data_IF_888237462552
#
_entry.id   IF_888237462552
#
_cell.length_a   1.000
_cell.length_b   1.000
_cell.length_c   1.000
_cell.angle_alpha   90.00
_cell.angle_beta   90.00
_cell.angle_gamma   90.00
#
_symmetry.space_group_name_H-M   'P 1'
#
loop_
_entity.id
_entity.type
_entity.pdbx_description
1 polymer ?
#
# COMPACT_ATOMS: atom_id res chain seq x y z
N UNK A 1 -30.87 15.83 -15.25
CA UNK A 1 -29.73 16.14 -14.61
C UNK A 1 -28.69 15.25 -14.32
N UNK A 2 -27.58 15.27 -14.83
CA UNK A 2 -26.75 14.11 -14.64
C UNK A 2 -26.30 13.68 -13.23
N UNK A 3 -26.32 12.79 -12.78
CA UNK A 3 -25.57 12.42 -11.53
C UNK A 3 -24.45 12.21 -11.78
N UNK A 4 -23.17 12.87 -11.16
CA UNK A 4 -22.10 12.66 -11.26
C UNK A 4 -21.62 11.16 -10.55
N UNK A 5 -21.63 10.29 -11.18
CA UNK A 5 -20.97 9.11 -10.30
C UNK A 5 -19.09 9.39 -10.13
N UNK A 6 -19.02 9.63 -9.01
CA UNK A 6 -17.53 9.78 -8.03
C UNK A 6 -16.85 8.56 -8.17
N UNK A 7 -16.34 8.50 -9.28
CA UNK A 7 -14.82 7.02 -9.21
C UNK A 7 -14.15 7.80 -7.99
N UNK A 8 -14.39 6.93 -7.15
CA UNK A 8 -13.12 6.82 -6.14
C UNK A 8 -12.19 5.97 -5.95
N UNK A 9 -10.95 5.78 -4.99
CA UNK A 9 -10.12 4.35 -5.55
C UNK A 9 -9.59 4.42 -4.29
N UNK A 10 -8.79 3.39 -4.11
CA UNK A 10 -8.02 2.92 -2.68
C UNK A 10 -6.48 1.83 -3.17
N UNK A 11 -5.55 2.37 -2.76
CA UNK A 11 -4.40 2.05 -2.83
C UNK A 11 -3.54 1.37 -1.82
N UNK A 12 -2.85 0.31 -2.13
CA UNK A 12 -2.07 -0.54 -1.24
C UNK A 12 -0.64 -0.01 -1.74
N UNK A 13 0.12 0.09 -0.45
CA UNK A 13 1.73 0.54 -0.62
C UNK A 13 2.89 -0.45 0.10
N UNK A 14 3.30 -1.35 -0.43
CA UNK A 14 4.50 -2.39 -0.33
C UNK A 14 5.44 -1.63 0.09
N UNK A 15 6.02 -1.04 1.21
CA UNK A 15 7.29 -0.74 1.13
C UNK A 15 8.65 -1.52 1.08
N UNK A 16 9.28 -1.25 0.32
CA UNK A 16 10.55 -1.95 -0.10
C UNK A 16 11.59 -1.21 0.44
N UNK A 17 12.76 -1.39 1.41
CA UNK A 17 13.56 -0.27 2.02
C UNK A 17 14.61 -0.49 1.65
N UNK A 18 14.94 0.76 0.83
CA UNK A 18 16.67 0.58 0.34
C UNK A 18 17.27 0.17 1.71
N UNK A 19 18.63 -0.60 1.41
CA UNK A 19 19.33 -0.88 2.01
C UNK A 19 20.07 0.15 2.37
N UNK A 20 20.08 1.57 3.61
CA UNK A 20 20.87 2.61 3.50
C UNK A 20 22.39 1.89 4.42
N UNK A 21 23.44 1.42 3.56
CA UNK A 21 24.89 0.95 3.72
C UNK A 21 24.88 2.02 4.56
N UNK A 22 25.52 2.06 6.11
CA UNK A 22 25.77 2.60 7.40
C UNK A 22 27.04 2.42 7.75
N UNK A 23 28.37 2.78 6.45
CA UNK A 23 29.51 2.18 6.90
C UNK A 23 30.65 3.42 6.49
N UNK A 24 31.34 4.32 7.49
CA UNK A 24 31.90 5.15 7.71
C UNK A 24 33.43 4.94 7.17
N UNK A 25 33.70 6.51 6.31
CA UNK A 25 35.16 6.81 5.87
C UNK A 25 35.83 7.12 7.18
N UNK A 26 36.99 5.83 7.60
CA UNK A 26 38.13 6.39 7.50
C UNK A 26 39.19 6.30 7.34
N UNK A 27 40.46 6.93 6.74
CA UNK A 27 41.55 6.43 5.59
C UNK A 27 42.60 5.30 6.48
N UNK A 28 42.72 4.20 5.51
CA UNK A 28 43.94 3.61 5.24
C UNK A 28 44.00 3.03 4.51
N UNK A 29 45.51 2.93 3.53
CA UNK A 29 45.99 2.42 2.45
C UNK A 29 46.00 1.19 2.68
N UNK A 30 46.17 -0.18 1.47
CA UNK A 30 47.40 -0.52 1.05
C UNK A 30 46.66 -1.44 -0.13
N UNK A 31 46.84 -1.45 -1.55
CA UNK A 31 47.75 -2.52 -2.10
C UNK A 31 46.78 -3.52 -2.64
N UNK A 32 46.49 -3.71 -3.72
CA UNK A 32 46.13 -4.66 -4.48
C UNK A 32 45.07 -5.70 -4.69
N UNK A 33 44.00 -5.97 -5.15
CA UNK A 33 44.39 -6.18 -6.99
C UNK A 33 43.15 -6.81 -7.22
N UNK A 34 42.69 -6.59 -8.63
CA UNK A 34 42.10 -7.09 -9.86
C UNK A 34 41.10 -7.35 -9.37
N UNK A 35 39.70 -6.48 -10.80
CA UNK A 35 38.71 -7.20 -11.95
C UNK A 35 37.65 -7.59 -11.48
N UNK A 36 35.97 -7.13 -11.58
CA UNK A 36 36.13 -6.97 -12.64
C UNK A 36 34.93 -6.22 -13.13
N UNK A 37 34.46 -5.59 -13.88
CA UNK A 37 34.13 -4.41 -13.89
C UNK A 37 33.06 -4.33 -15.60
N UNK A 38 32.00 -4.56 -15.98
CA UNK A 38 31.10 -4.32 -16.88
C UNK A 38 31.00 -3.07 -17.16
N UNK A 39 30.60 -2.58 -18.78
CA UNK A 39 30.57 -1.54 -19.17
C UNK A 39 29.39 -1.20 -19.12
N UNK A 40 29.49 0.29 -18.98
CA UNK A 40 28.15 1.24 -19.01
C UNK A 40 28.35 1.86 -20.64
N UNK A 41 27.72 1.35 -21.50
CA UNK A 41 27.79 1.81 -23.07
C UNK A 41 26.85 3.14 -23.02
N UNK A 42 27.70 4.61 -23.01
CA UNK A 42 27.41 5.36 -23.52
C UNK A 42 27.78 5.93 -24.71
N UNK A 43 26.65 5.88 -25.92
CA UNK A 43 27.10 6.97 -26.81
C UNK A 43 27.42 8.34 -26.90
N UNK A 44 28.17 8.60 -27.73
CA UNK A 44 28.58 10.46 -27.92
C UNK A 44 27.24 10.43 -29.23
N UNK A 45 26.97 12.12 -28.91
CA UNK A 45 26.51 12.89 -29.97
C UNK A 45 27.65 13.46 -30.68
N UNK A 46 28.21 13.66 -31.97
CA UNK A 46 28.31 14.30 -32.48
C UNK A 46 27.97 16.11 -32.82
N UNK A 47 28.93 16.99 -32.70
CA UNK A 47 28.34 18.18 -33.00
C UNK A 47 28.91 18.56 -34.21
N UNK A 48 28.60 18.58 -35.55
CA UNK A 48 28.90 20.02 -36.29
C UNK A 48 27.73 20.46 -37.01
N UNK A 49 27.91 22.20 -37.16
CA UNK A 49 27.33 22.55 -37.98
C UNK A 49 27.14 22.55 -39.54
N UNK A 50 26.10 22.78 -39.94
CA UNK A 50 26.12 23.13 -41.28
C UNK A 50 24.73 23.91 -41.97
N UNK A 51 24.48 25.12 -42.31
CA UNK A 51 23.27 25.74 -42.49
C UNK A 51 23.12 25.52 -44.30
N UNK A 52 22.06 24.23 -44.70
CA UNK A 52 21.23 24.92 -46.22
C UNK A 52 19.94 25.19 -46.04
N UNK A 53 19.28 26.26 -46.55
CA UNK A 53 17.84 25.99 -46.75
C UNK A 53 17.69 25.88 -47.88
N UNK A 54 16.40 25.17 -48.41
CA UNK A 54 15.60 25.51 -49.25
C UNK A 54 14.45 23.96 -49.47
N UNK A 55 12.84 24.17 -49.52
CA UNK A 55 12.22 23.37 -50.19
C UNK A 55 11.33 22.43 -49.50
N UNK A 56 10.61 22.29 -48.81
CA UNK A 56 9.27 21.38 -48.72
C UNK A 56 8.94 20.70 -50.63
N UNK A 57 8.76 19.44 -50.66
CA UNK A 57 7.99 19.14 -51.70
C UNK A 57 6.99 18.11 -50.83
N UNK A 58 5.25 17.91 -51.58
CA UNK A 58 4.48 18.05 -50.72
C UNK A 58 3.77 16.77 -50.51
N UNK A 59 3.19 16.28 -49.39
CA UNK A 59 2.31 15.73 -48.73
C UNK A 59 1.71 14.48 -49.51
N UNK A 60 1.63 13.54 -50.20
CA UNK A 60 0.74 12.69 -50.33
C UNK A 60 1.03 10.97 -50.13
N UNK A 61 0.80 10.50 -49.89
CA UNK A 61 0.42 8.76 -49.83
C UNK A 61 1.80 8.20 -48.36
N UNK A 62 1.45 8.29 -47.31
CA UNK A 62 1.88 7.18 -46.42
C UNK A 62 0.97 6.99 -45.11
N UNK A 63 0.36 7.77 -44.95
CA UNK A 63 -0.54 8.53 -43.93
C UNK A 63 -1.97 7.38 -43.61
N UNK A 64 -1.78 5.86 -44.00
CA UNK A 64 -2.69 4.86 -43.80
C UNK A 64 -2.33 3.60 -43.50
N UNK A 65 -0.71 3.83 -42.59
CA UNK A 65 -0.48 2.14 -42.50
C UNK A 65 -0.14 2.13 -40.39
N UNK A 66 -0.37 3.31 -40.10
CA UNK A 66 0.22 3.80 -38.95
C UNK A 66 -1.43 3.79 -37.51
N UNK A 67 -2.24 3.52 -38.24
CA UNK A 67 -3.44 3.75 -37.36
C UNK A 67 -3.84 2.13 -37.15
N UNK A 68 -3.14 0.96 -37.71
CA UNK A 68 -3.68 -0.58 -37.61
C UNK A 68 -2.80 -0.81 -36.00
N UNK A 69 -1.46 -0.40 -35.93
CA UNK A 69 -0.56 -0.56 -34.63
C UNK A 69 -1.10 -0.51 -33.35
N UNK A 70 -1.82 1.29 -33.16
CA UNK A 70 -1.98 1.96 -32.47
C UNK A 70 -3.26 1.14 -31.53
N UNK A 71 -4.64 0.54 -32.78
CA UNK A 71 -5.54 -0.24 -32.17
C UNK A 71 -4.99 -1.25 -31.60
N UNK A 72 -4.21 -2.08 -32.25
CA UNK A 72 -3.91 -3.09 -31.61
C UNK A 72 -2.93 -3.11 -30.31
N UNK A 73 -2.49 -2.37 -30.04
CA UNK A 73 -1.76 -1.29 -28.81
C UNK A 73 -3.01 -1.09 -27.33
N UNK A 74 -4.10 -0.98 -28.30
CA UNK A 74 -4.91 -0.46 -27.10
C UNK A 74 -5.65 -1.65 -26.49
N UNK A 75 -5.90 -2.76 -27.37
CA UNK A 75 -6.43 -4.05 -27.44
C UNK A 75 -5.52 -5.08 -26.32
N UNK A 76 -4.45 -4.68 -26.48
CA UNK A 76 -3.05 -5.62 -25.53
C UNK A 76 -3.93 -4.84 -24.08
N UNK A 77 -3.91 -3.86 -24.12
CA UNK A 77 -4.00 -3.16 -22.81
C UNK A 77 -5.24 -3.66 -21.52
N UNK A 78 -6.89 -3.69 -22.44
CA UNK A 78 -7.40 -4.25 -21.81
C UNK A 78 -7.52 -5.73 -22.01
N UNK A 79 -6.60 -6.58 -22.33
CA UNK A 79 -6.36 -7.81 -22.59
C UNK A 79 -5.11 -8.42 -21.58
N UNK A 80 -4.66 -7.31 -20.84
CA UNK A 80 -3.78 -7.64 -19.70
C UNK A 80 -4.70 -7.82 -18.36
N UNK A 81 -5.84 -6.83 -18.15
CA UNK A 81 -6.56 -6.57 -17.28
C UNK A 81 -7.54 -7.85 -16.84
N UNK A 82 -7.81 -8.62 -18.40
CA UNK A 82 -8.64 -9.81 -18.43
C UNK A 82 -7.85 -10.56 -17.70
N UNK A 83 -6.55 -11.01 -18.21
CA UNK A 83 -6.21 -12.20 -17.37
C UNK A 83 -5.66 -12.37 -15.77
N UNK A 84 -5.73 -10.64 -15.48
CA UNK A 84 -5.45 -10.61 -13.99
C UNK A 84 -6.54 -11.01 -13.41
N UNK A 85 -8.17 -10.42 -13.82
CA UNK A 85 -9.26 -10.83 -13.16
C UNK A 85 -9.61 -11.85 -13.23
N UNK A 86 -9.55 -13.00 -14.33
CA UNK A 86 -9.43 -14.29 -13.96
C UNK A 86 -8.73 -14.98 -13.06
N UNK A 87 -7.38 -14.45 -12.26
CA UNK A 87 -6.77 -15.21 -11.35
C UNK A 87 -7.71 -15.08 -10.11
N UNK A 88 -8.04 -13.75 -9.90
CA UNK A 88 -8.34 -13.16 -8.75
C UNK A 88 -9.98 -14.18 -8.82
N UNK A 89 -11.00 -14.32 -9.97
CA UNK A 89 -12.06 -15.23 -9.39
C UNK A 89 -11.48 -16.80 -9.23
N UNK A 90 -10.57 -17.15 -9.42
CA UNK A 90 -9.90 -18.64 -9.27
C UNK A 90 -10.18 -18.32 -7.59
N UNK A 91 -8.82 -17.27 -7.12
CA UNK A 91 -9.35 -17.18 -5.21
C UNK A 91 -10.51 -16.86 -5.00
N UNK A 92 -11.87 -16.30 -5.48
CA UNK A 92 -12.93 -16.63 -5.03
C UNK A 92 -13.61 -17.52 -5.18
N UNK A 93 -13.34 -18.35 -5.79
CA UNK A 93 -14.15 -20.22 -5.91
C UNK A 93 -13.35 -20.74 -4.73
N UNK A 94 -12.11 -20.27 -4.79
CA UNK A 94 -11.28 -21.03 -3.61
C UNK A 94 -12.30 -20.58 -2.37
N UNK A 95 -12.48 -19.77 -1.82
CA UNK A 95 -13.07 -18.48 -0.65
C UNK A 95 -14.41 -19.46 -0.60
N UNK A 96 -14.83 -18.72 -1.77
CA UNK A 96 -16.71 -19.62 -1.62
C UNK A 96 -16.81 -21.01 -1.30
N UNK A 97 -16.03 -22.04 -1.47
CA UNK A 97 -15.67 -23.30 -1.03
C UNK A 97 -15.08 -23.80 0.25
N UNK A 98 -14.59 -22.45 0.57
CA UNK A 98 -14.16 -22.99 2.14
C UNK A 98 -15.48 -22.50 3.66
N UNK A 99 -15.88 -21.52 2.60
CA UNK A 99 -17.08 -20.89 3.84
C UNK A 99 -18.34 -21.88 3.91
N UNK A 100 -18.62 -22.87 3.52
CA UNK A 100 -19.50 -23.89 4.75
C UNK A 100 -18.27 -24.26 5.61
N UNK A 101 -17.26 -25.03 5.86
CA UNK A 101 -16.64 -25.20 6.31
C UNK A 101 -16.09 -24.62 7.57
N UNK A 102 -15.98 -22.80 7.39
CA UNK A 102 -15.46 -22.10 8.07
C UNK A 102 -16.98 -21.95 8.89
N UNK A 103 -18.19 -21.55 8.61
CA UNK A 103 -19.68 -21.31 9.00
C UNK A 103 -19.64 -21.79 10.50
N UNK A 104 -19.35 -23.58 10.00
CA UNK A 104 -19.02 -24.51 11.04
C UNK A 104 -18.65 -23.99 12.39
N UNK A 105 -17.39 -23.51 12.53
CA UNK A 105 -16.76 -23.12 12.99
C UNK A 105 -17.29 -22.33 14.61
N UNK A 106 -16.89 -22.14 15.51
CA UNK A 106 -17.73 -21.96 17.04
C UNK A 106 -16.61 -20.37 17.08
N UNK A 107 -16.78 -19.31 17.79
CA UNK A 107 -16.23 -17.97 17.89
C UNK A 107 -14.90 -18.48 18.21
N UNK A 108 -14.56 -19.15 19.08
CA UNK A 108 -13.42 -19.72 19.89
C UNK A 108 -12.38 -20.23 18.63
N UNK A 109 -13.30 -21.22 17.95
CA UNK A 109 -12.37 -21.70 16.75
C UNK A 109 -11.66 -20.81 15.75
N UNK A 110 -12.85 -19.79 15.23
CA UNK A 110 -12.90 -19.07 14.72
C UNK A 110 -11.77 -17.78 14.34
N UNK A 111 -11.45 -17.59 15.72
CA UNK A 111 -10.33 -16.58 16.51
C UNK A 111 -9.26 -17.30 16.70
N UNK A 112 -9.26 -18.82 16.99
CA UNK A 112 -7.87 -19.37 16.94
C UNK A 112 -7.18 -19.82 15.81
N UNK A 113 -7.74 -19.34 14.49
CA UNK A 113 -7.38 -19.37 13.03
C UNK A 113 -6.21 -18.52 12.84
N UNK A 114 -6.53 -17.03 13.59
CA UNK A 114 -5.05 -16.44 13.80
C UNK A 114 -3.79 -16.65 14.42
N UNK A 115 -4.14 -17.48 15.53
CA UNK A 115 -2.66 -18.47 16.26
C UNK A 115 -2.11 -19.27 15.21
N UNK A 116 -3.28 -20.07 14.01
CA UNK A 116 -2.98 -20.91 13.16
C UNK A 116 -2.21 -20.23 11.84
N UNK A 117 -2.61 -19.81 11.32
CA UNK A 117 -1.63 -19.27 10.20
C UNK A 117 -0.30 -17.92 10.95
N UNK A 118 -0.52 -17.85 12.03
CA UNK A 118 0.91 -17.28 12.51
C UNK A 118 2.13 -18.44 12.75
N UNK A 119 1.01 -19.74 12.99
CA UNK A 119 2.23 -20.83 13.14
C UNK A 119 2.92 -21.09 11.68
N UNK A 120 1.73 -21.31 11.13
CA UNK A 120 2.15 -21.71 9.44
C UNK A 120 2.85 -20.75 8.74
N UNK A 121 2.99 -19.35 9.07
CA UNK A 121 3.37 -18.46 8.57
C UNK A 121 5.15 -18.80 9.09
N UNK A 122 5.42 -18.89 10.06
CA UNK A 122 6.95 -19.10 10.95
C UNK A 122 7.47 -20.87 10.66
N UNK A 123 6.86 -21.62 10.29
CA UNK A 123 6.83 -22.73 9.60
C UNK A 123 7.33 -22.62 8.13
N UNK A 124 7.59 -21.92 7.57
CA UNK A 124 7.52 -21.11 5.84
C UNK A 124 6.72 -21.58 4.86
N UNK A 125 5.18 -21.37 5.11
CA UNK A 125 3.93 -20.74 4.38
C UNK A 125 4.35 -19.24 4.00
N UNK A 126 3.94 -19.25 3.06
CA UNK A 126 3.82 -17.63 2.29
C UNK A 126 2.17 -17.49 2.37
N UNK A 127 2.34 -15.86 2.56
CA UNK A 127 0.74 -15.27 2.55
C UNK A 127 0.10 -15.97 1.56
N UNK A 128 0.62 -16.01 0.26
CA UNK A 128 -0.15 -16.52 -1.08
C UNK A 128 -1.10 -18.01 -0.52
N UNK A 129 -0.39 -18.68 0.29
CA UNK A 129 -0.66 -20.01 0.63
C UNK A 129 -1.81 -20.32 1.43
N UNK A 130 -2.07 -19.18 2.47
CA UNK A 130 -3.02 -19.22 3.24
C UNK A 130 -3.88 -18.23 2.97
N UNK A 131 -3.76 -16.79 2.23
CA UNK A 131 -4.86 -16.17 1.57
C UNK A 131 -6.46 -16.71 1.07
N UNK A 132 -6.65 -17.35 0.63
CA UNK A 132 -8.17 -17.97 0.43
C UNK A 132 -8.79 -18.16 1.80
N UNK A 133 -7.86 -19.12 2.63
CA UNK A 133 -8.30 -19.70 3.77
C UNK A 133 -8.44 -18.15 4.59
N UNK A 134 -7.58 -17.18 4.84
CA UNK A 134 -7.18 -16.24 5.60
C UNK A 134 -8.53 -15.06 5.22
N UNK A 135 -9.02 -14.96 3.89
CA UNK A 135 -10.33 -14.31 3.28
C UNK A 135 -11.93 -14.94 3.85
N UNK A 136 -12.02 -16.08 3.71
CA UNK A 136 -13.12 -16.97 4.18
C UNK A 136 -13.32 -16.87 5.45
N UNK A 137 -12.23 -16.68 6.85
CA UNK A 137 -12.22 -16.05 8.51
C UNK A 137 -13.07 -15.20 8.37
N UNK A 138 -12.09 -13.89 7.98
CA UNK A 138 -12.19 -12.66 7.68
C UNK A 138 -13.57 -12.40 6.99
N UNK A 139 -14.17 -13.21 6.00
CA UNK A 139 -15.55 -13.10 5.51
C UNK A 139 -16.82 -13.09 6.89
N UNK A 140 -16.55 -14.67 7.62
CA UNK A 140 -17.19 -15.20 8.15
C UNK A 140 -17.61 -14.30 9.91
N UNK A 141 -15.93 -14.02 10.00
CA UNK A 141 -16.07 -12.61 11.14
C UNK A 141 -16.56 -11.50 11.17
N UNK A 142 -16.58 -10.63 9.47
CA UNK A 142 -17.77 -9.31 9.26
C UNK A 142 -19.25 -9.88 9.59
N UNK A 143 -19.54 -11.24 9.26
CA UNK A 143 -20.59 -11.46 9.12
C UNK A 143 -21.48 -11.80 10.31
N UNK A 144 -20.44 -12.52 11.21
CA UNK A 144 -20.59 -12.56 12.79
C UNK A 144 -20.77 -11.31 13.57
N UNK A 145 -20.33 -10.33 12.97
CA UNK A 145 -19.60 -8.97 14.14
C UNK A 145 -20.64 -8.06 13.39
N UNK A 146 -20.31 -7.18 11.86
CA UNK A 146 -21.11 -6.61 11.26
C UNK A 146 -22.06 -7.01 11.13
N UNK A 147 -22.72 -7.86 10.47
CA UNK A 147 -23.91 -7.99 9.99
C UNK A 147 -23.51 -8.02 8.13
N UNK A 148 -22.66 -8.17 7.67
CA UNK A 148 -22.12 -7.87 6.39
C UNK A 148 -21.56 -8.94 5.78
N UNK A 149 -21.59 -9.82 4.95
CA UNK A 149 -20.90 -10.94 4.42
C UNK A 149 -20.28 -9.94 3.18
N UNK A 150 -18.87 -10.42 2.87
CA UNK A 150 -18.14 -9.83 1.43
C UNK A 150 -18.55 -10.47 0.37
N UNK A 151 -19.09 -9.95 -0.54
CA UNK A 151 -19.22 -9.90 -1.98
C UNK A 151 -18.00 -10.43 -2.57
N UNK A 152 -18.31 -11.23 -3.92
CA UNK A 152 -17.31 -11.90 -4.70
C UNK A 152 -16.09 -10.95 -4.93
N UNK A 153 -16.79 -9.29 -5.47
CA UNK A 153 -15.76 -7.88 -6.19
C UNK A 153 -15.39 -7.74 -4.64
N UNK A 154 -15.74 -7.73 -3.94
CA UNK A 154 -15.34 -7.07 -2.29
C UNK A 154 -13.89 -8.42 -1.92
N UNK A 155 -13.81 -9.65 -2.61
CA UNK A 155 -12.64 -10.47 -2.30
C UNK A 155 -11.57 -9.92 -3.44
N UNK A 156 -12.13 -9.81 -4.40
CA UNK A 156 -11.31 -9.48 -5.60
C UNK A 156 -10.53 -8.04 -5.33
N UNK A 157 -11.59 -7.07 -4.61
CA UNK A 157 -10.48 -5.70 -4.46
C UNK A 157 -9.92 -6.41 -3.29
N UNK A 158 -10.08 -6.81 -2.35
CA UNK A 158 -9.38 -7.52 -0.94
C UNK A 158 -7.72 -8.07 -1.55
N UNK A 159 -7.87 -8.65 -2.45
CA UNK A 159 -6.50 -9.73 -3.30
C UNK A 159 -5.78 -8.52 -4.37
N UNK A 160 -6.59 -7.67 -4.90
CA UNK A 160 -5.85 -6.08 -5.53
C UNK A 160 -5.06 -5.31 -4.65
N UNK A 161 -5.43 -5.07 -3.25
CA UNK A 161 -4.87 -4.38 -2.65
C UNK A 161 -3.91 -5.09 -2.13
N UNK A 162 -4.04 -6.34 -1.26
CA UNK A 162 -2.72 -7.41 -0.98
C UNK A 162 -1.78 -6.88 -1.89
N UNK A 163 -1.86 -7.09 -3.23
CA UNK A 163 -1.01 -7.05 -4.13
C UNK A 163 0.10 -5.66 -4.61
N UNK A 164 -1.11 -5.02 -3.59
CA UNK A 164 -0.25 -3.25 -3.73
C UNK A 164 -0.70 -2.84 -4.75
N UNK A 165 -1.56 -3.22 -5.55
CA UNK A 165 -2.57 -2.32 -6.34
C UNK A 165 -3.59 -1.63 -5.96
N UNK A 166 -4.14 -0.46 -7.05
CA UNK A 166 -5.40 0.24 -7.03
C UNK A 166 -6.49 -0.79 -7.67
N UNK A 167 -7.38 -0.42 -5.81
CA UNK A 167 -8.55 -1.56 -6.39
C UNK A 167 -9.30 0.08 -6.66
N UNK A 168 -9.97 0.21 -7.82
CA UNK A 168 -11.32 0.98 -8.21
C UNK A 168 -12.21 0.23 -8.07
N UNK A 169 -13.31 0.77 -7.03
CA UNK A 169 -14.64 0.51 -6.67
C UNK A 169 -15.49 1.53 -6.62
N UNK A 170 -17.13 1.37 -7.16
CA UNK A 170 -18.09 2.31 -7.42
C UNK A 170 -17.89 2.93 -5.82
N UNK A 171 -18.49 4.00 -5.49
CA UNK A 171 -18.95 4.43 -4.37
C UNK A 171 -20.11 3.07 -4.12
N UNK A 172 -20.25 3.30 -2.47
CA UNK A 172 -21.10 2.24 -2.05
C UNK A 172 -20.95 0.79 -2.36
N UNK A 173 -19.86 0.55 -3.11
CA UNK A 173 -19.39 -0.69 -3.12
C UNK A 173 -18.81 -1.63 -1.87
N UNK A 174 -19.07 -0.97 -0.53
CA UNK A 174 -18.37 -2.04 0.68
C UNK A 174 -16.73 -1.74 0.96
N UNK A 175 -15.59 -0.22 -0.06
CA UNK A 175 -14.40 -0.24 0.49
C UNK A 175 -14.07 -0.21 1.84
N UNK A 176 -14.53 0.60 2.53
CA UNK A 176 -14.12 0.47 4.02
C UNK A 176 -14.19 -1.31 4.70
N UNK A 177 -15.31 -1.81 4.08
CA UNK A 177 -15.56 -3.17 4.20
C UNK A 177 -14.46 -4.49 3.50
N UNK A 178 -13.50 -4.41 2.41
CA UNK A 178 -12.85 -4.33 1.69
C UNK A 178 -11.42 -4.39 2.19
N UNK A 179 -10.93 -3.10 2.94
CA UNK A 179 -9.34 -3.19 3.37
C UNK A 179 -9.71 -4.12 5.04
N UNK A 180 -10.79 -4.20 5.37
CA UNK A 180 -10.33 -5.77 6.40
C UNK A 180 -9.77 -6.66 5.76
N UNK A 181 -10.02 -7.35 4.69
CA UNK A 181 -9.29 -8.50 4.04
C UNK A 181 -7.55 -8.26 3.57
N UNK A 182 -7.54 -7.40 3.20
CA UNK A 182 -5.76 -7.17 3.29
C UNK A 182 -5.27 -6.50 4.22
N UNK A 183 -5.74 -5.87 5.20
CA UNK A 183 -5.35 -5.75 6.83
C UNK A 183 -4.83 -7.11 7.47
N UNK A 184 -6.15 -7.67 7.30
CA UNK A 184 -6.15 -9.25 7.87
C UNK A 184 -4.62 -10.02 7.83
N UNK A 185 -4.22 -9.95 6.56
CA UNK A 185 -3.85 -11.31 5.65
C UNK A 185 -2.59 -10.25 5.86
N UNK A 186 -2.23 -9.08 5.92
CA UNK A 186 -1.16 -8.12 5.79
C UNK A 186 -0.51 -8.33 7.63
N UNK A 187 -1.47 -8.49 8.15
CA UNK A 187 -1.25 -8.05 9.79
C UNK A 187 -0.70 -9.61 10.41
N UNK A 188 -0.94 -10.60 9.65
CA UNK A 188 -0.74 -11.96 10.18
C UNK A 188 1.03 -11.99 10.48
N UNK A 189 1.62 -11.40 9.78
CA UNK A 189 3.43 -11.46 9.55
C UNK A 189 3.85 -10.58 10.60
N UNK A 190 3.03 -9.72 11.75
CA UNK A 190 3.49 -9.05 13.23
C UNK A 190 3.97 -7.62 12.38
N UNK A 191 4.30 -7.11 11.19
CA UNK A 191 5.52 -6.22 11.11
C UNK A 191 4.78 -5.37 11.07
N UNK A 192 3.00 -4.82 10.93
CA UNK A 192 1.91 -3.91 11.72
C UNK A 192 1.45 -3.63 9.78
N UNK A 193 0.49 -2.91 10.36
CA UNK A 193 -0.57 -2.44 9.09
C UNK A 193 -1.17 -0.74 9.41
N UNK A 194 -0.90 -0.18 8.46
CA UNK A 194 -0.99 1.08 8.57
C UNK A 194 -2.58 1.49 7.35
N UNK A 195 -3.75 1.69 8.04
CA UNK A 195 -4.72 1.84 7.48
C UNK A 195 -5.11 3.74 7.42
N UNK A 196 -4.51 4.08 5.96
CA UNK A 196 -4.91 5.96 6.47
C UNK A 196 -5.80 6.21 5.97
N UNK A 197 -6.62 7.10 6.02
CA UNK A 197 -7.72 7.41 6.24
C UNK A 197 -7.28 9.14 5.84
N UNK A 198 -8.43 9.89 4.89
CA UNK A 198 -8.35 11.40 5.00
C UNK A 198 -8.10 12.50 6.14
N UNK A 199 -8.90 11.64 6.58
CA UNK A 199 -9.01 12.94 8.49
C UNK A 199 -9.45 11.93 9.38
N UNK A 200 -9.12 12.36 11.05
CA UNK A 200 -9.20 11.80 12.15
C UNK A 200 -10.29 11.19 12.14
N UNK A 201 -11.68 12.01 11.75
CA UNK A 201 -13.11 11.44 12.09
C UNK A 201 -13.37 9.58 11.09
N UNK A 202 -12.62 10.02 10.14
CA UNK A 202 -13.17 8.60 9.06
C UNK A 202 -11.83 7.18 10.01
N UNK A 203 -10.81 7.62 10.32
CA UNK A 203 -9.78 6.82 10.91
C UNK A 203 -10.87 6.42 12.39
N UNK A 204 -11.18 7.28 12.98
CA UNK A 204 -11.60 6.75 14.54
C UNK A 204 -13.03 6.04 13.96
N UNK A 205 -13.83 6.50 12.88
CA UNK A 205 -14.77 5.33 12.34
C UNK A 205 -14.65 4.28 12.36
N UNK A 206 -13.77 3.86 11.38
CA UNK A 206 -13.08 2.55 10.82
C UNK A 206 -12.29 1.27 11.73
N UNK A 207 -11.35 2.32 13.05
CA UNK A 207 -10.87 1.88 13.54
C UNK A 207 -12.36 1.09 14.95
N UNK A 208 -13.06 2.00 15.32
CA UNK A 208 -14.13 1.48 15.72
C UNK A 208 -14.86 0.51 15.29
N UNK A 209 -15.30 0.33 14.03
CA UNK A 209 -16.58 -0.25 13.17
C UNK A 209 -15.76 -1.81 13.17
N UNK A 210 -14.34 -1.45 11.83
CA UNK A 210 -13.83 -2.57 11.18
C UNK A 210 -12.97 -3.22 12.07
N UNK A 211 -12.22 -2.38 13.29
CA UNK A 211 -11.13 -3.09 14.24
C UNK A 211 -12.43 -4.20 15.23
N UNK A 212 -13.41 -3.75 14.86
CA UNK A 212 -14.49 -5.26 15.49
C UNK A 212 -14.12 -6.34 14.97
N UNK A 213 -13.92 -6.84 13.68
CA UNK A 213 -13.71 -7.77 12.75
C UNK A 213 -12.53 -8.35 13.80
N UNK A 214 -11.07 -6.92 13.34
CA UNK A 214 -9.86 -8.02 13.64
C UNK A 214 -9.53 -7.86 14.98
N UNK A 215 -10.48 -7.40 16.07
CA UNK A 215 -10.43 -7.86 17.09
C UNK A 215 -10.95 -9.11 17.59
N UNK A 216 -11.72 -9.06 17.15
CA UNK A 216 -13.05 -10.35 17.07
C UNK A 216 -11.87 -11.48 16.76
N UNK A 217 -11.30 -11.19 15.89
CA UNK A 217 -10.13 -12.45 15.53
C UNK A 217 -8.79 -12.41 16.06
N UNK A 218 -8.92 -11.39 17.38
CA UNK A 218 -7.39 -11.32 17.88
C UNK A 218 -6.01 -10.68 17.32
N UNK A 219 -6.67 -9.65 16.63
CA UNK A 219 -5.50 -8.80 16.45
C UNK A 219 -5.77 -7.51 17.45
N UNK A 220 -4.54 -7.23 17.47
CA UNK A 220 -4.87 -5.95 18.17
C UNK A 220 -4.97 -4.90 17.34
N UNK A 221 -5.60 -3.59 17.45
CA UNK A 221 -6.12 -2.65 16.62
C UNK A 221 -5.83 -1.24 17.38
N UNK A 222 -4.87 -0.57 16.67
CA UNK A 222 -4.57 1.12 17.52
C UNK A 222 -5.45 1.96 16.61
N UNK A 223 -5.12 3.30 16.84
CA UNK A 223 -5.84 4.65 16.26
C UNK A 223 -4.81 5.91 16.66
N UNK A 224 -4.25 6.42 15.50
CA UNK A 224 -3.30 7.35 15.67
C UNK A 224 -4.42 9.07 15.52
N UNK A 225 -4.45 9.51 16.78
CA UNK A 225 -4.99 11.14 16.50
C UNK A 225 -4.72 12.18 17.21
N UNK A 226 -4.93 13.47 16.34
CA UNK A 226 -4.50 14.60 17.00
C UNK A 226 -4.03 15.12 18.62
N UNK A 227 -2.99 15.13 19.09
CA UNK A 227 -3.15 15.96 20.18
C UNK A 227 -2.49 14.40 21.19
N UNK A 228 -2.10 13.51 21.07
CA UNK A 228 -1.77 12.23 21.49
C UNK A 228 -0.55 11.91 21.98
N UNK A 229 -0.41 11.57 23.04
CA UNK A 229 1.36 11.65 23.57
C UNK A 229 2.04 10.82 23.20
N UNK A 230 3.33 11.01 23.08
CA UNK A 230 3.94 9.96 22.83
C UNK A 230 4.57 8.39 23.53
N UNK A 231 4.13 8.82 24.48
CA UNK A 231 3.76 7.27 24.70
C UNK A 231 2.40 6.36 24.13
N UNK A 232 1.97 7.26 24.04
CA UNK A 232 0.07 6.60 23.42
C UNK A 232 0.59 6.63 22.09
N UNK A 233 1.07 7.00 21.37
CA UNK A 233 1.34 6.90 20.00
C UNK A 233 2.23 5.61 19.65
N UNK A 234 3.12 5.68 20.51
CA UNK A 234 3.95 4.25 20.63
C UNK A 234 3.29 2.63 21.05
N UNK A 235 2.11 2.84 22.27
CA UNK A 235 0.88 1.94 22.24
C UNK A 235 0.64 1.46 20.93
N UNK A 236 -0.59 2.45 20.15
CA UNK A 236 -1.02 2.21 18.84
C UNK A 236 -0.28 2.08 17.60
N UNK A 237 0.73 2.43 17.67
CA UNK A 237 1.73 1.84 16.94
C UNK A 237 2.44 0.50 16.79
N UNK A 238 2.27 0.05 18.30
CA UNK A 238 2.78 -1.27 18.48
C UNK A 238 1.47 -2.31 18.43
N UNK A 239 0.79 -2.00 17.74
CA UNK A 239 -0.91 -2.68 17.40
C UNK A 239 -0.45 -3.22 15.74
N UNK A 240 -0.92 -4.96 15.77
CA UNK A 240 -1.39 -5.49 14.72
C UNK A 240 -1.00 -4.16 13.32
N UNK A 241 -3.01 -3.87 13.77
CA UNK A 241 -3.35 -2.73 12.76
C UNK A 241 -3.07 -1.27 13.42
N UNK A 242 -2.88 -0.45 12.86
CA UNK A 242 -3.40 1.24 13.05
C UNK A 242 -4.27 1.85 12.33
N UNK A 243 -4.85 2.58 12.65
CA UNK A 243 -5.72 3.59 11.68
C UNK A 243 -5.24 4.70 12.28
N UNK A 244 -5.27 5.38 11.02
CA UNK A 244 -3.99 7.14 10.89
C UNK A 244 -5.05 7.87 9.87
N UNK A 245 -4.57 9.29 10.34
CA UNK A 245 -4.85 10.10 8.93
C UNK A 245 -3.59 9.89 7.73
N UNK A 246 -3.61 10.63 7.32
CA UNK A 246 -2.63 10.85 6.25
C UNK A 246 -1.46 11.85 6.75
N UNK A 247 -1.45 12.52 7.37
CA UNK A 247 -1.08 13.90 8.02
C UNK A 247 -0.26 13.50 9.04
N UNK A 248 -1.09 12.76 10.03
CA UNK A 248 -0.30 12.71 11.37
C UNK A 248 0.67 11.35 11.10
N UNK A 249 0.61 10.61 10.18
CA UNK A 249 1.76 9.53 9.83
C UNK A 249 2.56 10.03 9.02
N UNK A 250 2.99 10.94 8.35
CA UNK A 250 3.79 12.11 7.98
C UNK A 250 4.45 12.57 9.00
N UNK A 251 3.87 13.27 9.63
CA UNK A 251 4.41 14.47 11.27
C UNK A 251 5.09 12.90 12.02
N UNK A 252 4.27 12.46 11.86
CA UNK A 252 5.46 11.01 13.01
C UNK A 252 6.52 10.85 12.67
N UNK A 253 6.38 10.13 11.20
CA UNK A 253 7.82 10.04 10.54
C UNK A 253 8.41 11.11 11.04
N UNK A 254 8.04 12.27 10.32
CA UNK A 254 8.98 13.68 10.16
C UNK A 254 9.84 13.55 11.85
N UNK A 255 8.44 13.54 12.90
CA UNK A 255 9.05 13.65 14.74
C UNK A 255 9.77 12.61 15.03
N UNK A 256 9.91 11.25 14.06
CA UNK A 256 11.17 10.35 14.62
C UNK A 256 12.46 10.50 13.86
N UNK A 257 12.61 11.07 12.37
CA UNK A 257 13.82 11.24 12.37
C UNK A 257 14.55 12.62 12.68
N UNK A 258 13.81 13.23 13.61
CA UNK A 258 14.45 14.59 14.16
C UNK A 258 14.46 14.31 15.49
N UNK A 259 14.54 12.83 16.34
CA UNK A 259 14.77 12.09 17.46
C UNK A 259 16.05 12.14 17.38
N UNK A 260 16.33 12.70 18.61
CA UNK A 260 17.98 12.53 19.37
C UNK A 260 18.10 11.19 19.83
N UNK A 261 16.98 10.46 20.26
CA UNK A 261 16.91 9.14 21.22
C UNK A 261 16.23 8.31 20.97
N UNK A 262 16.36 6.89 21.19
CA UNK A 262 15.74 5.78 20.66
C UNK A 262 14.45 5.94 21.41
N UNK A 263 14.57 6.11 22.87
CA UNK A 263 13.12 6.17 23.24
C UNK A 263 12.02 7.56 23.15
N UNK A 264 12.22 8.23 21.91
CA UNK A 264 11.63 9.17 22.07
C UNK A 264 11.04 8.90 20.63
N UNK A 265 11.53 7.47 20.08
CA UNK A 265 10.44 7.21 18.52
C UNK A 265 9.61 6.69 18.79
N UNK A 266 8.31 6.70 18.19
CA UNK A 266 6.73 6.77 18.13
C UNK A 266 6.24 5.58 17.10
N UNK A 267 7.07 5.40 15.92
CA UNK A 267 6.95 4.67 15.21
C UNK A 267 7.61 3.12 15.20
N UNK A 268 7.31 2.02 14.56
CA UNK A 268 8.12 0.84 14.13
C UNK A 268 9.73 0.77 13.90
N UNK A 269 10.55 0.99 14.42
CA UNK A 269 11.71 0.59 13.71
C UNK A 269 12.31 0.18 13.91
N UNK A 270 13.58 -0.46 12.78
CA UNK A 270 13.97 -0.09 11.93
C UNK A 270 12.66 0.76 10.34
N UNK A 271 11.58 -0.75 10.84
CA UNK A 271 10.94 -0.59 9.39
C UNK A 271 9.79 0.03 9.96
N UNK A 272 9.47 1.24 9.92
CA UNK A 272 8.20 2.19 10.04
C UNK A 272 6.98 2.05 9.31
N UNK A 273 7.64 1.54 7.78
CA UNK A 273 6.44 1.04 6.82
C UNK A 273 6.69 -0.14 6.12
N UNK A 274 5.74 -1.22 7.19
CA UNK A 274 5.49 -2.66 6.41
C UNK A 274 4.32 -2.16 5.00
N UNK A 275 3.16 -2.39 5.14
CA UNK A 275 2.31 -2.29 4.49
C UNK A 275 1.33 -1.17 5.32
N UNK A 276 0.81 -0.80 3.78
CA UNK A 276 -0.59 0.65 4.08
C UNK A 276 -1.17 0.66 3.11
N UNK A 277 -2.75 0.79 3.62
CA UNK A 277 -4.18 1.28 2.97
C UNK A 277 -3.90 2.24 2.98
N UNK A 278 -4.78 2.85 1.98
CA UNK A 278 -4.41 4.51 1.41
C UNK A 278 -6.33 4.42 1.35
N UNK A 279 -7.53 4.87 1.95
CA UNK A 279 -8.42 4.96 1.45
C UNK A 279 -8.43 6.82 0.33
N UNK A 280 -9.35 6.52 -0.07
CA UNK A 280 -9.46 7.41 -1.22
C UNK A 280 -8.22 8.53 -1.52
N UNK A 281 -7.63 7.13 -2.59
CA UNK A 281 -6.24 7.63 -3.22
C UNK A 281 -6.22 8.70 -3.86
N UNK A 282 -7.22 9.37 -4.52
CA UNK A 282 -7.52 10.18 -5.30
C UNK A 282 -7.21 11.95 -4.29
N UNK A 283 -7.90 11.47 -3.22
CA UNK A 283 -7.78 12.94 -1.75
C UNK A 283 -6.25 12.91 -1.48
N UNK A 284 -5.98 11.76 -1.28
CA UNK A 284 -4.84 11.89 -0.46
C UNK A 284 -3.56 12.12 -1.43
N UNK A 285 -3.32 11.37 -2.50
CA UNK A 285 -2.26 11.51 -3.22
C UNK A 285 -2.21 12.60 -4.38
N UNK A 286 -3.10 12.64 -4.83
CA UNK A 286 -3.66 13.62 -5.82
C UNK A 286 -4.01 15.23 -5.16
N UNK A 287 -4.60 15.68 -4.05
CA UNK A 287 -5.25 16.80 -3.85
C UNK A 287 -3.71 17.19 -2.72
N UNK A 288 -4.28 16.22 -1.66
CA UNK A 288 -2.91 16.23 -0.61
C UNK A 288 -1.66 16.69 -0.55
N UNK A 289 -1.22 15.43 -1.74
CA UNK A 289 0.29 15.47 -2.42
C UNK A 289 1.09 16.12 -2.81
N UNK A 290 0.42 17.69 -3.04
CA UNK A 290 0.83 18.97 -3.40
C UNK A 290 1.04 19.68 -2.36
N UNK A 291 0.94 19.47 -1.34
CA UNK A 291 1.22 20.16 -0.13
C UNK A 291 1.96 19.35 0.72
N UNK A 292 3.16 20.33 1.39
CA UNK A 292 4.62 19.20 2.00
C UNK A 292 4.05 19.77 2.96
N UNK A 293 4.26 18.42 4.11
CA UNK A 293 4.32 18.46 5.72
C UNK A 293 5.15 19.27 5.68
N UNK A 294 5.09 20.17 6.68
CA UNK A 294 6.11 21.16 7.23
C UNK A 294 6.42 20.96 8.89
N UNK A 295 7.50 20.56 9.58
CA UNK A 295 7.27 20.85 10.93
C UNK A 295 8.23 21.92 10.97
N UNK A 296 7.59 23.40 10.95
CA UNK A 296 8.36 24.36 12.09
C UNK A 296 8.21 24.22 13.62
N UNK A 297 9.40 24.76 13.77
CA UNK A 297 9.49 24.86 15.51
C UNK A 297 9.99 26.29 15.45
N UNK A 298 9.11 27.11 16.81
CA UNK A 298 10.05 28.61 17.09
C UNK A 298 11.19 28.36 17.58
N UNK A 299 12.11 28.67 16.44
CA UNK A 299 13.75 28.23 16.25
C UNK A 299 14.01 29.60 15.60
N UNK A 300 14.96 31.01 16.48
CA UNK A 300 15.17 31.79 15.68
C UNK A 300 15.84 31.32 14.15
N UNK A 301 15.31 31.38 13.12
CA UNK A 301 15.80 30.74 12.00
C UNK A 301 15.02 29.71 11.02
N UNK A 302 14.36 29.80 9.87
CA UNK A 302 13.41 28.57 9.31
C UNK A 302 14.50 27.90 8.47
N UNK A 303 14.81 27.20 9.02
CA UNK A 303 14.98 25.54 8.00
C UNK A 303 14.53 25.37 6.97
N UNK A 304 14.70 25.36 5.61
CA UNK A 304 13.66 24.60 4.10
C UNK A 304 14.70 23.02 4.05
N UNK A 305 13.95 22.39 4.02
CA UNK A 305 13.86 21.27 2.97
C UNK A 305 12.63 21.30 2.52
N UNK A 306 13.15 20.87 1.28
CA UNK A 306 11.83 20.35 0.01
C UNK A 306 12.74 18.98 -0.19
N UNK A 307 11.54 18.25 0.24
CA UNK A 307 11.84 16.63 -0.37
C UNK A 307 11.10 16.34 -1.40
N UNK A 308 11.86 16.47 -2.70
CA UNK A 308 11.75 15.65 -3.71
C UNK A 308 11.97 14.05 -3.59
N UNK A 309 10.61 13.47 -3.53
CA UNK A 309 10.54 12.37 -3.97
C UNK A 309 11.20 11.87 -4.94
N UNK A 310 12.12 10.93 -5.66
CA UNK A 310 12.88 10.23 -6.83
C UNK A 310 13.46 8.78 -6.29
#
# INVERSE_FOLDING_TARGET
MATATSNSAVLALQFQQQRRNNERPLLTSLLFSKSTTYPLLVLPVPYNKTRRRLSLPPLSASLMEKTDGVRKSWSGISSLNNWVVKDYYRLVNSVNSMEPQIQHLSDEQLSAKTLEFRRRLREGETLAHIQAEAFAVVREAAKRKLGMRHFDVQIIGGAVLHDGAIAEMKTGEGKTLVSTLAAYLNALTGEGVHVVTVNDYLAQRDAEWMGRVHRFLGLSVGLIQRGMKSKERRSNYSCDITYTNNSELGFDYLRDNLATNHEQLVMRWPKPFHFAIVDEVDSVLIDEGRNPLLISGEVCLIVFLSCQIT
#
